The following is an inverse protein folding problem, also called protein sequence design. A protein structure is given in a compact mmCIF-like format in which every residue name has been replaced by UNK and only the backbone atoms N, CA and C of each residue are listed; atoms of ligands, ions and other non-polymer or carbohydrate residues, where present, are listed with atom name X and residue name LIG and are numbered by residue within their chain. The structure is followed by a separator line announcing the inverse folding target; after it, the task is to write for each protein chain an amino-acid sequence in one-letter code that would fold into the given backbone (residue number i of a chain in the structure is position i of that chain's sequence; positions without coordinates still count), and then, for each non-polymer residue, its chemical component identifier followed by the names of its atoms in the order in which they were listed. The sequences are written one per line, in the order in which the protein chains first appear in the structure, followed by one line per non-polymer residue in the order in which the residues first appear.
data_IF_418664925181
#
_entry.id   IF_418664925181
#
_cell.length_a   1.000
_cell.length_b   1.000
_cell.length_c   1.000
_cell.angle_alpha   90.00
_cell.angle_beta   90.00
_cell.angle_gamma   90.00
#
_symmetry.space_group_name_H-M   'P 1'
#
loop_
_entity.id
_entity.type
_entity.pdbx_description
1 polymer ?
#
# COMPACT_ATOMS: atom_id res chain seq x y z
N UNK A 1 -7.53 18.76 29.45
CA UNK A 1 -7.79 17.39 28.28
C UNK A 1 -8.42 16.22 28.98
N UNK A 2 -9.11 15.55 27.87
CA UNK A 2 -9.72 14.81 28.95
C UNK A 2 -8.69 13.33 29.50
N UNK A 3 -8.81 12.19 30.13
CA UNK A 3 -7.86 11.64 30.42
C UNK A 3 -7.24 10.61 29.32
N UNK A 4 -8.34 10.03 28.68
CA UNK A 4 -8.18 9.20 27.44
C UNK A 4 -7.42 10.03 26.55
N UNK A 5 -7.17 11.26 26.12
CA UNK A 5 -6.71 11.74 24.88
C UNK A 5 -5.21 11.51 25.56
N UNK A 6 -4.95 12.53 26.66
CA UNK A 6 -3.72 12.47 26.98
C UNK A 6 -3.00 10.75 27.48
N UNK A 7 -3.45 10.17 27.85
CA UNK A 7 -3.03 8.40 27.24
C UNK A 7 -2.55 8.28 26.11
N UNK A 8 -3.79 8.63 25.16
CA UNK A 8 -3.71 8.79 23.91
C UNK A 8 -2.06 8.77 23.54
N UNK A 9 -2.19 10.58 23.76
CA UNK A 9 -0.98 10.84 23.15
C UNK A 9 0.47 10.17 23.67
N UNK A 10 0.40 10.03 25.19
CA UNK A 10 1.58 9.75 26.06
C UNK A 10 2.03 8.59 25.24
N UNK A 11 0.91 7.25 24.96
CA UNK A 11 1.40 6.20 24.28
C UNK A 11 2.05 6.18 22.78
N UNK A 12 1.39 7.41 22.05
CA UNK A 12 1.89 7.40 20.99
C UNK A 12 3.05 8.07 20.78
N UNK A 13 3.39 8.90 21.64
CA UNK A 13 4.76 9.47 21.70
C UNK A 13 6.05 8.37 22.44
N UNK A 14 4.98 6.94 22.86
CA UNK A 14 6.18 6.31 23.35
C UNK A 14 6.55 5.16 22.44
N UNK A 15 5.74 5.09 21.35
CA UNK A 15 5.98 4.13 20.25
C UNK A 15 7.46 4.62 19.36
N UNK A 16 7.04 5.99 19.51
CA UNK A 16 8.03 6.83 18.32
C UNK A 16 9.52 6.49 19.28
N UNK A 17 11.25 5.98 18.40
CA UNK A 17 12.24 5.94 18.79
C UNK A 17 12.52 7.32 19.25
N UNK A 18 13.75 7.54 20.37
CA UNK A 18 13.92 8.35 21.18
C UNK A 18 14.52 9.90 20.62
N UNK A 19 15.57 9.29 19.75
CA UNK A 19 15.91 9.85 18.70
C UNK A 19 15.07 10.56 17.73
N UNK A 20 14.24 10.47 17.51
CA UNK A 20 13.00 10.75 16.47
C UNK A 20 12.01 11.84 17.09
N UNK A 21 11.55 11.60 18.30
CA UNK A 21 10.41 12.50 18.83
C UNK A 21 10.42 13.91 18.82
N UNK A 22 11.61 14.36 18.64
CA UNK A 22 11.77 15.60 18.87
C UNK A 22 11.31 16.10 16.79
N UNK A 23 11.99 15.72 16.14
CA UNK A 23 11.46 15.60 14.73
C UNK A 23 10.22 15.35 14.41
N UNK A 24 9.29 14.14 15.34
CA UNK A 24 8.20 13.70 14.90
C UNK A 24 7.33 15.04 16.02
N UNK A 25 7.37 15.74 17.05
CA UNK A 25 6.62 17.13 17.44
C UNK A 25 6.53 18.11 16.29
N UNK A 26 7.82 18.21 15.75
CA UNK A 26 8.12 19.26 14.97
C UNK A 26 7.65 19.59 13.83
N UNK A 27 7.30 17.87 13.32
CA UNK A 27 6.17 18.17 12.21
C UNK A 27 4.52 17.89 12.39
N UNK A 28 4.83 17.93 14.14
CA UNK A 28 2.80 17.66 14.03
C UNK A 28 2.35 19.64 14.25
N UNK A 29 3.48 19.86 14.65
CA UNK A 29 2.88 21.32 14.49
C UNK A 29 2.55 22.17 15.80
N UNK A 30 1.68 21.44 16.70
CA UNK A 30 0.89 21.56 17.87
C UNK A 30 1.71 22.40 18.73
N UNK A 31 2.81 21.82 19.20
CA UNK A 31 3.65 22.47 20.03
C UNK A 31 4.49 23.62 19.56
N UNK A 32 4.59 24.70 20.12
CA UNK A 32 5.25 25.96 19.50
C UNK A 32 6.73 25.50 19.46
N UNK A 33 7.77 25.96 18.70
CA UNK A 33 9.21 26.19 19.27
C UNK A 33 9.56 26.00 20.20
N UNK A 34 9.61 26.98 21.12
CA UNK A 34 9.59 27.49 22.26
C UNK A 34 9.41 26.43 23.25
N UNK A 35 8.28 26.09 23.41
CA UNK A 35 7.95 24.67 24.23
C UNK A 35 8.77 23.88 23.68
N UNK A 36 9.12 23.27 22.56
CA UNK A 36 10.03 22.41 22.49
C UNK A 36 11.39 22.39 22.58
N UNK A 37 11.81 23.36 22.95
CA UNK A 37 13.27 23.65 23.54
C UNK A 37 12.98 23.81 25.29
N UNK A 38 12.32 24.01 25.50
CA UNK A 38 11.80 23.63 27.46
C UNK A 38 12.27 22.06 27.44
N UNK A 39 11.97 21.08 26.54
CA UNK A 39 11.36 19.74 26.76
C UNK A 39 13.25 19.06 26.58
N UNK A 40 13.64 17.97 27.97
CA UNK A 40 14.81 17.39 27.85
C UNK A 40 14.68 15.98 27.38
N UNK A 41 14.94 16.21 26.16
CA UNK A 41 15.06 14.59 25.43
C UNK A 41 15.81 13.91 25.83
N UNK A 42 17.31 14.24 26.64
CA UNK A 42 18.00 13.61 26.85
C UNK A 42 17.45 12.59 28.47
N UNK A 43 16.11 12.84 28.64
CA UNK A 43 15.30 12.60 29.83
C UNK A 43 15.19 10.78 29.60
N UNK A 44 14.61 9.66 30.39
CA UNK A 44 13.92 8.64 29.98
C UNK A 44 12.87 8.99 28.84
N UNK A 45 12.04 7.80 28.72
CA UNK A 45 11.06 8.24 27.67
C UNK A 45 9.82 8.48 27.81
N UNK A 46 9.68 7.77 29.24
CA UNK A 46 8.61 8.03 30.13
C UNK A 46 7.89 9.33 30.64
N UNK A 47 9.30 10.06 30.87
CA UNK A 47 8.98 11.51 31.30
C UNK A 47 9.42 12.47 30.04
N UNK A 48 9.68 12.49 29.51
CA UNK A 48 9.18 13.03 28.00
C UNK A 48 7.81 12.96 27.56
N UNK A 49 7.53 11.77 27.59
CA UNK A 49 5.78 11.65 26.58
C UNK A 49 4.85 12.37 28.28
N UNK A 50 5.44 12.20 29.70
CA UNK A 50 4.61 13.15 30.36
C UNK A 50 4.46 14.47 30.13
N UNK A 51 5.58 15.24 30.19
CA UNK A 51 6.06 16.36 30.09
C UNK A 51 5.35 16.64 28.82
N UNK A 52 5.25 16.00 27.35
CA UNK A 52 4.31 16.35 26.12
C UNK A 52 3.18 16.44 26.92
N UNK A 53 2.49 15.83 27.42
CA UNK A 53 0.97 15.36 27.56
C UNK A 53 0.68 17.15 28.70
N UNK A 54 1.75 17.51 29.46
CA UNK A 54 1.43 18.43 30.33
C UNK A 54 1.21 20.03 29.59
N UNK A 55 2.28 19.87 28.28
CA UNK A 55 2.44 21.18 27.35
C UNK A 55 1.00 21.22 26.86
N UNK A 56 0.45 19.50 26.18
CA UNK A 56 -0.84 19.61 25.67
C UNK A 56 -1.96 19.88 26.56
N UNK A 57 -2.12 20.02 27.18
CA UNK A 57 -3.23 20.12 28.79
C UNK A 57 -3.18 21.79 28.97
N UNK A 58 -2.33 22.25 28.77
CA UNK A 58 -2.07 23.67 28.97
C UNK A 58 -2.61 24.42 27.44
N UNK A 59 -1.85 23.76 26.29
CA UNK A 59 -2.64 23.86 25.04
C UNK A 59 -4.23 23.73 24.32
N UNK A 60 -4.73 23.24 26.02
CA UNK A 60 -6.02 22.27 25.46
C UNK A 60 -6.37 21.27 24.17
N UNK A 61 -4.86 20.41 24.34
CA UNK A 61 -5.18 19.46 23.11
C UNK A 61 -6.51 18.23 23.11
N UNK A 62 -7.13 18.12 22.09
CA UNK A 62 -8.47 17.65 21.51
C UNK A 62 -8.10 16.05 20.86
N UNK A 63 -8.94 15.54 21.13
CA UNK A 63 -9.01 14.22 20.39
C UNK A 63 -8.21 14.36 18.74
N UNK A 64 -8.56 14.97 18.12
CA UNK A 64 -8.19 15.73 16.90
C UNK A 64 -6.91 15.79 16.75
N UNK A 65 -6.19 16.89 17.25
CA UNK A 65 -4.71 17.11 17.57
C UNK A 65 -4.22 15.72 17.90
N UNK A 66 -4.28 15.03 19.01
CA UNK A 66 -4.08 13.90 19.02
C UNK A 66 -4.16 12.44 17.85
N UNK A 67 -4.83 12.63 16.97
CA UNK A 67 -5.52 11.78 16.06
C UNK A 67 -4.56 12.34 15.22
N UNK A 68 -3.91 13.83 14.58
CA UNK A 68 -3.07 14.19 13.51
C UNK A 68 -2.15 13.56 14.32
N UNK A 69 -1.60 13.41 15.50
CA UNK A 69 -0.25 13.02 15.63
C UNK A 69 -0.16 11.48 15.21
N UNK A 70 -0.89 10.91 16.07
CA UNK A 70 -1.31 9.43 15.41
C UNK A 70 -1.08 8.95 13.45
N UNK A 71 -1.56 9.94 12.78
CA UNK A 71 -1.52 9.76 11.14
C UNK A 71 0.33 10.54 11.03
N UNK A 72 0.97 10.90 11.44
CA UNK A 72 2.08 11.78 11.25
C UNK A 72 2.78 10.29 11.50
N UNK A 73 2.49 9.75 12.58
CA UNK A 73 3.17 8.67 13.17
C UNK A 73 3.01 7.24 12.19
N UNK A 74 1.47 7.38 11.80
CA UNK A 74 1.68 6.17 10.84
C UNK A 74 2.25 6.58 9.24
N UNK A 75 2.34 7.91 9.01
CA UNK A 75 2.85 8.03 7.61
C UNK A 75 4.30 8.21 8.09
N UNK A 76 4.94 8.35 8.41
CA UNK A 76 6.46 8.02 8.81
C UNK A 76 6.66 6.55 8.32
N UNK A 77 6.11 5.65 9.98
CA UNK A 77 6.48 4.61 9.61
C UNK A 77 5.18 3.49 9.00
N UNK A 78 5.26 3.86 7.51
CA UNK A 78 4.11 3.13 6.64
C UNK A 78 4.03 1.94 6.41
N UNK A 79 5.60 0.85 6.83
CA UNK A 79 5.74 -0.25 6.71
C UNK A 79 5.09 -1.20 7.98
N UNK A 80 4.78 -0.50 9.22
CA UNK A 80 4.06 -1.02 10.24
C UNK A 80 2.92 -1.49 9.79
N UNK A 81 2.31 -1.63 8.73
CA UNK A 81 0.82 -1.57 8.43
C UNK A 81 1.06 -2.09 6.77
N UNK A 82 0.10 -3.52 6.70
CA UNK A 82 -0.08 -4.00 5.87
C UNK A 82 -1.40 -3.23 4.80
N UNK A 83 -1.09 -2.82 3.92
CA UNK A 83 -1.64 -1.90 2.33
C UNK A 83 -2.73 -2.62 1.62
N UNK A 84 -4.06 -2.38 0.90
CA UNK A 84 -4.38 -3.08 0.50
C UNK A 84 -4.73 -2.25 -0.40
N UNK A 85 -4.44 -2.41 -1.97
CA UNK A 85 -5.13 -1.17 -2.77
C UNK A 85 -6.74 -1.78 -3.32
N UNK A 86 -7.10 -0.73 -3.61
CA UNK A 86 -8.76 -0.47 -3.86
C UNK A 86 -8.76 0.34 -5.43
N UNK A 87 -9.50 0.04 -6.16
CA UNK A 87 -9.62 0.41 -7.60
C UNK A 87 -11.61 1.49 -7.61
N UNK A 88 -11.43 2.04 -8.09
CA UNK A 88 -11.95 3.24 -7.97
C UNK A 88 -12.83 3.19 -9.78
N UNK A 89 -13.83 3.04 -10.35
CA UNK A 89 -14.49 3.42 -11.37
C UNK A 89 -14.88 4.73 -11.38
N UNK A 90 -15.19 5.47 -12.72
CA UNK A 90 -16.08 6.48 -12.60
C UNK A 90 -16.66 5.92 -14.23
N UNK A 91 -17.86 6.03 -14.25
CA UNK A 91 -18.95 5.99 -15.40
C UNK A 91 -18.63 7.35 -16.30
N UNK A 92 -18.09 7.21 -17.31
CA UNK A 92 -18.21 8.57 -17.75
C UNK A 92 -17.04 9.75 -17.76
N UNK A 93 -16.55 10.47 -18.94
CA UNK A 93 -15.60 10.97 -19.43
C UNK A 93 -15.56 12.92 -18.64
N UNK A 94 -16.58 12.69 -17.49
CA UNK A 94 -17.08 13.96 -17.29
C UNK A 94 -15.40 14.51 -15.84
N UNK A 95 -14.82 15.75 -16.88
CA UNK A 95 -13.59 16.36 -16.02
C UNK A 95 -13.92 17.14 -14.64
N UNK A 96 -14.83 16.48 -13.96
CA UNK A 96 -15.25 16.90 -12.79
C UNK A 96 -14.21 17.53 -12.14
N UNK A 97 -14.39 18.76 -11.31
CA UNK A 97 -13.12 19.11 -10.42
C UNK A 97 -13.30 19.21 -9.43
N UNK A 98 -12.24 18.07 -8.77
CA UNK A 98 -12.20 17.82 -7.68
C UNK A 98 -11.96 19.11 -6.38
N UNK A 99 -13.29 19.16 -5.63
CA UNK A 99 -12.61 20.10 -4.42
C UNK A 99 -12.67 18.92 -3.03
N UNK A 100 -12.03 19.20 -2.62
CA UNK A 100 -11.13 18.36 -1.35
C UNK A 100 -12.23 19.09 0.16
N UNK A 101 -12.96 20.39 -0.12
CA UNK A 101 -13.23 20.86 0.85
C UNK A 101 -14.73 20.00 1.07
N UNK A 102 -15.50 20.14 -0.05
CA UNK A 102 -16.97 19.19 -0.83
C UNK A 102 -16.44 17.56 0.04
N UNK A 103 -15.33 16.81 -0.61
CA UNK A 103 -15.16 15.68 -0.91
C UNK A 103 -14.76 15.14 0.71
N UNK A 104 -14.17 16.00 1.68
CA UNK A 104 -14.47 16.25 3.38
C UNK A 104 -16.00 15.83 4.27
N UNK A 105 -16.34 17.24 3.51
CA UNK A 105 -18.04 17.14 3.64
C UNK A 105 -18.84 16.19 3.51
N UNK A 106 -18.79 15.56 2.41
CA UNK A 106 -19.74 14.38 1.91
C UNK A 106 -19.39 13.18 2.18
N UNK A 107 -17.45 12.76 2.46
CA UNK A 107 -17.40 11.72 3.51
C UNK A 107 -17.69 11.62 4.99
N UNK A 108 -17.34 12.87 5.49
CA UNK A 108 -18.09 12.92 7.09
C UNK A 108 -19.37 12.51 7.08
N UNK A 109 -20.50 13.12 6.48
CA UNK A 109 -21.53 13.37 6.30
C UNK A 109 -22.08 11.31 5.99
N UNK A 110 -21.59 11.12 5.30
CA UNK A 110 -22.11 9.56 4.95
C UNK A 110 -21.49 8.80 5.74
N UNK A 111 -20.56 8.71 6.36
CA UNK A 111 -20.47 7.78 7.55
C UNK A 111 -20.71 7.88 8.97
N UNK A 112 -21.16 9.45 9.33
CA UNK A 112 -21.89 9.48 10.71
C UNK A 112 -23.54 9.79 10.21
N UNK A 113 -24.01 9.83 9.20
CA UNK A 113 -25.48 9.13 8.50
C UNK A 113 -25.60 7.81 9.46
N UNK A 114 -24.31 6.28 9.30
CA UNK A 114 -24.65 5.48 9.42
C UNK A 114 -23.87 5.14 11.16
N UNK A 115 -23.53 5.70 11.24
CA UNK A 115 -22.49 5.70 12.74
C UNK A 115 -22.05 7.18 13.42
N UNK A 116 -22.82 7.29 14.91
CA UNK A 116 -23.22 8.56 15.77
C UNK A 116 -21.67 8.90 16.14
N UNK A 117 -20.89 7.44 16.76
CA UNK A 117 -19.55 7.46 17.66
C UNK A 117 -19.01 7.13 16.25
N UNK A 118 -17.73 8.17 15.95
CA UNK A 118 -16.80 7.86 14.41
C UNK A 118 -16.27 8.80 14.79
N UNK A 119 -14.92 8.51 14.81
CA UNK A 119 -13.87 10.11 14.69
C UNK A 119 -13.32 10.12 13.14
N UNK A 120 -13.10 10.73 12.62
CA UNK A 120 -12.81 10.78 10.73
C UNK A 120 -11.38 12.60 11.56
N UNK A 121 -10.37 12.13 10.83
CA UNK A 121 -9.26 12.86 11.06
C UNK A 121 -8.98 12.67 9.67
N UNK A 122 -8.41 14.23 9.25
CA UNK A 122 -7.82 14.48 7.51
C UNK A 122 -6.54 14.93 7.71
N UNK A 123 -5.18 14.54 7.07
CA UNK A 123 -4.37 15.08 6.73
C UNK A 123 -4.18 15.36 5.67
N UNK A 124 -3.40 16.47 4.84
CA UNK A 124 -3.30 17.13 3.41
C UNK A 124 -1.40 16.70 3.37
N UNK A 125 -1.11 16.16 2.59
CA UNK A 125 0.72 16.41 2.07
C UNK A 125 0.29 17.11 0.71
N UNK A 126 1.41 17.47 0.38
CA UNK A 126 2.10 18.03 -0.52
C UNK A 126 2.09 17.30 -1.97
N UNK A 127 2.09 15.88 -2.33
CA UNK A 127 1.99 15.12 -3.10
C UNK A 127 0.24 15.21 -3.31
N UNK A 128 -1.13 15.98 -3.41
CA UNK A 128 -2.47 15.81 -3.02
C UNK A 128 -3.17 14.52 -2.60
N UNK A 129 -2.10 13.87 -1.60
CA UNK A 129 -2.13 12.98 -0.92
C UNK A 129 -3.09 13.06 0.33
N UNK A 130 -4.07 12.43 0.58
CA UNK A 130 -4.97 13.18 1.52
C UNK A 130 -5.18 11.51 2.81
N UNK A 131 -4.32 12.00 3.43
CA UNK A 131 -4.56 10.60 4.74
C UNK A 131 -5.65 11.28 5.65
N UNK A 132 -6.58 9.75 5.95
CA UNK A 132 -7.68 9.84 6.42
C UNK A 132 -7.57 8.78 7.37
N UNK A 133 -7.93 8.98 8.67
CA UNK A 133 -7.73 8.30 9.59
C UNK A 133 -9.46 7.93 10.32
N UNK A 134 -9.99 6.69 10.45
CA UNK A 134 -11.42 6.66 11.23
C UNK A 134 -11.10 5.72 12.28
N UNK A 135 -11.14 6.12 13.16
CA UNK A 135 -11.54 5.29 14.70
C UNK A 135 -13.53 5.11 14.52
N UNK A 136 -13.36 4.20 14.83
CA UNK A 136 -14.93 3.41 14.67
C UNK A 136 -15.62 2.98 16.26
N UNK A 137 -16.58 3.56 16.58
CA UNK A 137 -17.20 2.95 17.26
C UNK A 137 -18.33 2.69 17.25
N UNK A 138 -18.96 2.06 18.26
CA UNK A 138 -20.53 1.34 18.00
C UNK A 138 -21.71 2.18 18.81
N UNK A 139 -22.98 2.47 18.53
CA UNK A 139 -23.59 3.06 19.11
C UNK A 139 -23.61 3.52 20.40
N UNK A 140 -23.25 2.29 21.20
CA UNK A 140 -23.04 2.21 22.61
C UNK A 140 -21.48 2.59 23.02
N UNK A 141 -20.69 2.57 22.26
CA UNK A 141 -19.36 2.33 23.00
C UNK A 141 -18.63 3.87 22.44
N UNK A 142 -17.87 4.72 22.22
CA UNK A 142 -16.69 5.43 22.34
C UNK A 142 -15.92 5.02 21.21
N UNK A 143 -15.80 6.05 20.13
CA UNK A 143 -14.80 5.20 18.59
C UNK A 143 -13.30 4.35 19.80
N UNK A 144 -12.46 3.30 19.00
CA UNK A 144 -11.32 3.19 19.74
C UNK A 144 -10.50 3.68 18.94
N UNK A 145 -9.89 4.67 19.73
CA UNK A 145 -8.62 5.49 19.07
C UNK A 145 -7.33 4.15 18.91
N UNK A 146 -7.29 3.14 19.30
CA UNK A 146 -6.04 2.45 18.92
C UNK A 146 -6.48 1.59 18.06
N UNK A 147 -7.55 1.32 17.43
CA UNK A 147 -7.64 0.06 16.47
C UNK A 147 -8.45 1.24 15.38
N UNK A 148 -7.55 2.50 14.83
CA UNK A 148 -8.40 3.22 13.58
C UNK A 148 -8.08 2.38 12.23
N UNK A 149 -8.72 2.91 11.58
CA UNK A 149 -8.28 2.25 9.98
C UNK A 149 -7.74 3.10 8.90
N UNK A 150 -6.82 3.29 8.13
CA UNK A 150 -6.42 4.66 7.78
C UNK A 150 -6.56 4.08 5.90
N UNK A 151 -7.02 5.35 5.61
CA UNK A 151 -6.87 5.22 3.99
C UNK A 151 -5.86 6.64 3.61
N UNK A 152 -5.27 6.52 2.46
CA UNK A 152 -4.76 7.48 1.25
C UNK A 152 -5.10 7.26 0.26
N UNK A 153 -5.49 7.95 0.42
CA UNK A 153 -6.51 9.06 -1.06
C UNK A 153 -5.31 10.01 -2.39
N UNK A 154 -5.13 9.40 -3.32
CA UNK A 154 -4.47 10.20 -4.51
C UNK A 154 -5.68 10.79 -5.46
N UNK A 155 -6.52 12.41 -4.90
CA UNK A 155 -6.97 13.17 -5.66
C UNK A 155 -6.73 12.85 -7.42
N UNK A 156 -6.35 12.58 -7.81
CA UNK A 156 -5.63 13.34 -9.38
C UNK A 156 -5.71 11.33 -10.01
N UNK A 157 -5.77 10.47 -8.99
CA UNK A 157 -5.86 8.98 -9.30
C UNK A 157 -6.89 8.38 -8.71
N UNK A 158 -7.35 7.29 -9.59
CA UNK A 158 -8.79 6.20 -9.22
C UNK A 158 -8.38 4.99 -8.24
N UNK A 159 -7.13 5.23 -7.67
CA UNK A 159 -6.97 4.40 -6.67
C UNK A 159 -6.33 4.77 -5.32
N UNK A 160 -6.87 4.02 -4.47
CA UNK A 160 -6.85 4.31 -3.42
C UNK A 160 -6.23 3.25 -2.58
N UNK A 161 -5.67 3.46 -0.98
CA UNK A 161 -4.89 2.39 -0.16
C UNK A 161 -5.78 2.71 0.81
N UNK A 162 -5.88 1.35 1.66
CA UNK A 162 -6.67 1.06 2.84
C UNK A 162 -5.70 0.31 3.95
N UNK A 163 -5.41 0.53 5.00
CA UNK A 163 -5.25 -0.23 6.07
C UNK A 163 -6.27 -0.47 6.87
N UNK A 164 -7.18 -1.71 6.73
CA UNK A 164 -7.74 -2.04 7.63
C UNK A 164 -7.78 -2.63 9.13
N UNK A 165 -8.72 -2.03 10.06
CA UNK A 165 -8.87 -2.51 11.31
C UNK A 165 -8.98 -3.79 11.81
N UNK A 166 -8.91 -4.50 12.94
CA UNK A 166 -9.58 -5.64 13.18
C UNK A 166 -11.52 -5.60 12.61
N UNK A 167 -11.58 -4.59 12.93
CA UNK A 167 -13.64 -4.65 12.60
C UNK A 167 -13.34 -4.50 10.79
N UNK A 168 -13.28 -5.93 10.28
CA UNK A 168 -13.63 -5.59 8.91
C UNK A 168 -14.80 -5.19 8.40
N UNK A 169 -16.00 -5.89 9.45
CA UNK A 169 -17.73 -5.23 9.20
C UNK A 169 -18.06 -3.59 9.01
N UNK A 170 -16.73 -2.98 9.46
CA UNK A 170 -17.14 -1.26 8.50
C UNK A 170 -16.34 -0.98 7.40
N UNK A 171 -15.53 -1.88 6.59
CA UNK A 171 -14.56 -1.69 5.09
C UNK A 171 -16.36 -1.41 4.13
N UNK A 172 -17.54 -2.06 4.31
CA UNK A 172 -18.55 -1.67 2.98
C UNK A 172 -18.75 -0.24 2.80
N UNK A 173 -18.95 0.26 4.48
CA UNK A 173 -19.46 1.39 4.70
C UNK A 173 -18.16 2.47 4.52
N UNK A 174 -17.09 1.98 4.74
CA UNK A 174 -16.02 2.65 4.52
C UNK A 174 -15.94 3.06 2.89
N UNK A 175 -15.83 1.77 2.12
CA UNK A 175 -15.81 1.88 0.58
C UNK A 175 -17.16 2.94 -0.44
N UNK A 176 -18.14 2.85 0.88
CA UNK A 176 -19.51 3.26 -0.14
C UNK A 176 -19.27 4.92 0.33
N UNK A 177 -18.83 5.14 1.11
CA UNK A 177 -18.19 6.55 1.57
C UNK A 177 -17.38 7.81 0.94
N UNK A 178 -16.26 6.45 0.28
CA UNK A 178 -15.13 6.79 -0.70
C UNK A 178 -16.02 7.12 -1.89
N UNK A 179 -16.45 6.25 -2.51
CA UNK A 179 -16.98 6.32 -3.57
C UNK A 179 -18.16 7.09 -4.18
N UNK A 180 -18.84 7.77 -2.61
CA UNK A 180 -20.64 8.95 -3.09
C UNK A 180 -19.07 10.54 -2.78
N UNK A 181 -18.00 10.50 -2.11
CA UNK A 181 -17.19 11.55 -1.52
C UNK A 181 -16.71 11.97 -2.91
N UNK A 182 -15.89 11.22 -3.30
CA UNK A 182 -14.83 11.08 -4.66
C UNK A 182 -15.87 10.78 -5.90
N UNK A 183 -17.29 10.95 -6.42
CA UNK A 183 -18.21 10.98 -7.40
C UNK A 183 -17.66 9.77 -8.02
N UNK A 184 -17.03 8.73 -7.80
CA UNK A 184 -17.29 7.36 -8.47
C UNK A 184 -18.55 6.22 -8.45
N UNK A 185 -18.53 5.59 -8.88
CA UNK A 185 -19.94 3.96 -9.20
C UNK A 185 -19.32 3.37 -8.60
N UNK A 186 -18.23 2.45 -8.79
CA UNK A 186 -17.71 1.02 -8.18
C UNK A 186 -16.73 1.08 -7.74
N UNK A 187 -16.22 0.49 -6.33
CA UNK A 187 -15.16 0.02 -6.15
C UNK A 187 -15.13 -1.36 -5.68
N UNK A 188 -13.29 -1.53 -6.30
CA UNK A 188 -12.83 -3.08 -6.20
C UNK A 188 -11.42 -2.76 -5.96
N UNK A 189 -11.80 -3.87 -4.63
CA UNK A 189 -10.47 -4.86 -4.06
C UNK A 189 -9.89 -5.31 -5.15
N UNK A 190 -8.18 -4.59 -5.20
CA UNK A 190 -7.07 -5.14 -6.15
C UNK A 190 -6.23 -6.85 -5.50
N UNK A 191 -5.77 -7.40 -6.19
CA UNK A 191 -5.34 -8.86 -5.48
C UNK A 191 -3.81 -8.26 -5.05
N UNK A 192 -3.57 -6.71 -4.97
CA UNK A 192 -2.25 -6.58 -4.25
C UNK A 192 -2.22 -6.35 -3.03
N UNK A 193 -1.22 -6.79 -1.85
CA UNK A 193 -1.01 -6.10 -0.67
C UNK A 193 0.20 -6.59 -0.39
N UNK A 194 1.21 -5.34 0.37
CA UNK A 194 2.36 -5.11 0.64
C UNK A 194 2.49 -4.42 2.11
N UNK A 195 3.15 -4.47 2.87
CA UNK A 195 3.54 -3.68 4.23
C UNK A 195 3.82 -2.09 3.31
N UNK A 196 4.88 -2.27 2.41
CA UNK A 196 5.28 -1.20 2.02
C UNK A 196 4.24 -0.08 0.97
N UNK A 197 3.98 0.94 1.25
CA UNK A 197 2.45 1.56 0.63
C UNK A 197 3.69 2.19 -0.38
N UNK A 198 4.93 3.05 -0.26
CA UNK A 198 5.90 3.06 -1.60
C UNK A 198 5.57 2.31 -2.77
N UNK A 199 5.84 1.58 -2.86
CA UNK A 199 6.03 -0.27 -3.31
C UNK A 199 4.99 -0.28 -4.23
N UNK A 200 3.18 0.17 -3.72
CA UNK A 200 2.43 -0.31 -4.18
C UNK A 200 1.68 0.67 -4.72
N UNK A 201 2.32 1.92 -4.96
CA UNK A 201 2.10 3.25 -5.44
C UNK A 201 2.58 3.05 -6.67
N UNK A 202 4.29 2.47 -6.60
CA UNK A 202 5.27 2.52 -8.01
C UNK A 202 4.87 1.50 -8.71
N UNK A 203 3.71 0.18 -8.67
CA UNK A 203 3.05 -0.46 -9.00
C UNK A 203 2.07 -0.09 -9.66
N UNK A 204 0.76 0.88 -8.74
CA UNK A 204 -0.09 0.59 -9.22
C UNK A 204 -0.09 2.28 -10.44
N UNK A 205 0.81 2.75 -10.01
CA UNK A 205 0.82 3.83 -10.91
C UNK A 205 1.75 4.05 -11.93
N UNK A 206 2.10 3.17 -12.15
CA UNK A 206 2.99 2.22 -13.64
C UNK A 206 4.29 3.17 -13.35
N UNK A 207 4.48 3.91 -12.86
CA UNK A 207 5.52 4.28 -12.54
C UNK A 207 6.84 4.05 -12.57
N UNK A 208 6.72 2.17 -12.12
CA UNK A 208 7.47 1.31 -12.52
C UNK A 208 7.77 0.94 -13.84
N UNK A 209 6.44 1.05 -14.54
CA UNK A 209 6.39 0.83 -16.10
C UNK A 209 7.68 2.00 -17.18
N UNK A 210 7.23 3.12 -16.60
CA UNK A 210 7.34 4.34 -17.37
C UNK A 210 9.64 3.73 -17.09
N UNK A 211 10.15 3.13 -16.54
CA UNK A 211 11.53 2.64 -16.39
C UNK A 211 11.84 1.40 -17.53
N UNK A 212 10.68 1.12 -18.08
CA UNK A 212 10.99 0.62 -19.35
C UNK A 212 11.35 1.19 -20.35
N UNK A 213 12.56 2.02 -20.25
CA UNK A 213 13.03 2.95 -21.70
C UNK A 213 12.50 1.87 -22.72
N UNK A 214 11.39 1.82 -23.56
CA UNK A 214 11.14 1.74 -25.18
C UNK A 214 11.86 2.86 -25.66
N UNK A 215 12.75 3.64 -25.45
CA UNK A 215 13.87 4.36 -25.99
C UNK A 215 14.98 3.60 -26.30
N UNK A 216 14.44 2.85 -27.36
CA UNK A 216 16.05 2.43 -28.48
C UNK A 216 16.82 3.30 -28.96
N UNK A 217 17.95 3.86 -28.27
CA UNK A 217 19.27 4.62 -28.69
C UNK A 217 20.28 4.11 -28.19
N UNK A 218 21.07 2.87 -27.90
CA UNK A 218 22.36 2.35 -27.57
C UNK A 218 22.39 1.04 -27.90
N UNK A 219 22.89 -0.22 -28.99
CA UNK A 219 23.14 -1.18 -28.32
C UNK A 219 24.06 -1.19 -27.21
N UNK A 220 23.56 -1.78 -26.26
CA UNK A 220 24.35 -2.24 -24.95
C UNK A 220 26.04 -3.05 -26.04
N UNK A 221 26.73 -2.28 -25.68
CA UNK A 221 28.34 -2.53 -26.45
C UNK A 221 28.26 -3.77 -24.75
N UNK A 222 28.29 -5.21 -25.29
CA UNK A 222 28.59 -6.39 -24.80
C UNK A 222 29.16 -5.99 -22.64
N UNK A 223 28.49 -6.04 -22.17
CA UNK A 223 29.04 -6.19 -20.73
C UNK A 223 29.54 -7.60 -20.39
N UNK A 224 31.18 -7.90 -20.87
CA UNK A 224 31.13 -8.96 -20.71
C UNK A 224 31.28 -9.39 -18.91
N UNK A 225 30.12 -9.91 -18.77
CA UNK A 225 30.14 -10.84 -17.12
C UNK A 225 31.46 -11.47 -17.23
N UNK A 226 32.70 -11.12 -17.12
CA UNK A 226 34.11 -11.85 -16.75
C UNK A 226 33.15 -12.88 -15.40
N UNK A 227 33.26 -14.38 -16.29
CA UNK A 227 32.81 -15.70 -14.85
C UNK A 227 34.32 -15.33 -13.81
N UNK A 228 33.89 -15.02 -12.59
CA UNK A 228 34.56 -15.06 -11.71
C UNK A 228 34.69 -16.55 -11.64
N UNK A 229 36.07 -17.22 -11.82
CA UNK A 229 36.35 -18.44 -11.70
C UNK A 229 35.91 -19.82 -12.63
N UNK A 230 35.68 -19.76 -13.58
CA UNK A 230 35.36 -20.68 -14.89
C UNK A 230 36.67 -21.38 -14.66
N UNK A 231 36.78 -23.05 -14.19
CA UNK A 231 37.53 -23.62 -14.58
C UNK A 231 37.79 -24.03 -16.25
N UNK A 232 38.91 -23.81 -17.06
CA UNK A 232 38.85 -23.69 -18.40
C UNK A 232 37.90 -25.15 -19.07
N UNK A 233 37.83 -26.56 -18.06
CA UNK A 233 37.87 -27.33 -18.59
C UNK A 233 36.57 -27.95 -18.27
N UNK A 234 35.55 -26.30 -18.03
CA UNK A 234 33.61 -26.55 -17.68
C UNK A 234 33.39 -26.08 -19.40
N UNK A 235 32.92 -27.10 -20.28
CA UNK A 235 32.16 -26.26 -21.06
C UNK A 235 30.84 -26.29 -20.85
N UNK A 236 30.39 -25.10 -20.67
CA UNK A 236 28.59 -24.47 -20.45
C UNK A 236 27.74 -24.50 -21.79
N UNK A 237 27.42 -25.96 -22.16
CA UNK A 237 26.34 -25.97 -23.16
C UNK A 237 25.15 -25.32 -23.42
N UNK A 238 24.96 -24.63 -21.96
CA UNK A 238 23.57 -24.51 -21.88
C UNK A 238 23.84 -22.70 -22.15
N UNK A 239 25.02 -21.80 -22.13
CA UNK A 239 25.30 -20.82 -22.28
C UNK A 239 24.39 -20.06 -22.80
N UNK A 240 23.51 -20.40 -24.68
CA UNK A 240 22.70 -19.45 -25.32
C UNK A 240 21.44 -19.37 -24.60
N UNK A 241 21.09 -20.98 -24.20
CA UNK A 241 19.40 -20.85 -23.59
C UNK A 241 19.61 -19.75 -22.19
N UNK A 242 20.75 -19.71 -21.54
CA UNK A 242 20.92 -19.03 -19.93
C UNK A 242 20.82 -17.51 -20.69
N UNK A 243 21.73 -17.04 -21.63
CA UNK A 243 21.29 -15.83 -22.33
C UNK A 243 20.32 -15.53 -22.86
N UNK A 244 19.39 -16.14 -23.17
CA UNK A 244 17.94 -16.08 -23.54
C UNK A 244 16.86 -15.63 -22.20
N UNK A 245 17.28 -16.84 -21.87
CA UNK A 245 16.21 -16.68 -20.28
C UNK A 245 16.88 -15.35 -19.64
N UNK A 246 17.89 -15.04 -19.85
CA UNK A 246 18.20 -13.58 -19.07
C UNK A 246 17.64 -12.48 -19.60
N UNK A 247 17.62 -12.14 -21.20
CA UNK A 247 16.85 -11.32 -21.96
C UNK A 247 15.64 -11.38 -21.89
N UNK A 248 14.68 -12.38 -21.60
CA UNK A 248 13.10 -11.96 -21.01
C UNK A 248 13.02 -12.04 -20.27
N UNK A 249 13.99 -12.40 -19.13
CA UNK A 249 13.94 -11.77 -17.45
C UNK A 249 14.19 -10.55 -17.75
N UNK A 250 14.74 -9.67 -18.21
CA UNK A 250 14.75 -8.37 -18.50
C UNK A 250 14.39 -7.70 -19.34
N UNK A 251 13.23 -7.88 -19.86
CA UNK A 251 12.38 -7.91 -20.96
C UNK A 251 11.19 -8.08 -19.82
N UNK A 252 10.76 -9.08 -19.53
CA UNK A 252 9.81 -8.99 -17.84
C UNK A 252 9.95 -7.98 -16.89
N UNK A 253 10.70 -7.76 -16.16
CA UNK A 253 11.30 -7.64 -15.28
C UNK A 253 11.84 -6.09 -14.89
N UNK A 254 12.65 -5.99 -16.37
CA UNK A 254 13.66 -4.77 -16.32
C UNK A 254 15.20 -4.69 -15.86
N UNK A 255 15.92 -4.21 -15.53
CA UNK A 255 17.52 -3.66 -15.06
C UNK A 255 17.04 -3.55 -13.23
N UNK A 256 16.14 -2.71 -13.20
CA UNK A 256 16.45 -2.26 -11.94
C UNK A 256 15.79 -2.84 -10.65
N UNK A 257 15.97 -2.52 -9.52
CA UNK A 257 15.44 -3.00 -8.31
C UNK A 257 13.80 -3.28 -8.09
N UNK A 258 13.40 -4.16 -8.18
CA UNK A 258 12.04 -4.78 -8.20
C UNK A 258 10.89 -4.32 -6.77
N UNK A 259 9.56 -3.75 -6.92
CA UNK A 259 9.05 -2.82 -5.93
C UNK A 259 8.53 -4.27 -4.96
N UNK A 260 8.66 -3.66 -3.56
CA UNK A 260 8.43 -4.57 -2.99
C UNK A 260 6.82 -5.25 -2.38
N UNK A 261 6.59 -6.47 -3.22
CA UNK A 261 5.67 -6.49 -2.66
C UNK A 261 5.72 -8.36 -2.13
N UNK A 262 4.81 -8.48 -1.22
CA UNK A 262 4.74 -9.80 -0.27
C UNK A 262 3.62 -10.38 -0.44
N UNK A 263 2.80 -10.22 -0.59
CA UNK A 263 1.52 -11.26 -1.55
C UNK A 263 0.77 -10.44 -2.55
N UNK A 264 0.75 -11.48 -3.25
CA UNK A 264 -0.56 -11.73 -4.52
C UNK A 264 -1.16 -12.91 -4.87
N UNK A 265 -1.93 -12.53 -5.03
CA UNK A 265 -3.21 -13.97 -5.16
C UNK A 265 -3.21 -13.92 -6.93
N UNK A 266 -3.37 -15.16 -7.15
CA UNK A 266 -3.79 -14.87 -9.20
C UNK A 266 -5.13 -16.14 -8.95
N UNK A 267 -6.03 -15.27 -9.55
CA UNK A 267 -7.52 -16.94 -9.37
C UNK A 267 -7.70 -17.03 -11.14
N UNK A 268 -7.50 -18.17 -11.83
CA UNK A 268 -7.99 -18.92 -12.86
C UNK A 268 -9.04 -19.51 -12.95
N UNK A 269 -9.92 -19.16 -13.16
CA UNK A 269 -11.54 -19.52 -13.74
C UNK A 269 -11.57 -20.00 -15.26
N UNK A 270 -11.56 -21.24 -15.68
CA UNK A 270 -11.56 -21.45 -16.53
C UNK A 270 -12.61 -22.27 -17.48
N UNK A 271 -12.96 -22.73 -18.27
CA UNK A 271 -13.94 -23.66 -19.05
C UNK A 271 -13.46 -24.75 -19.86
N UNK A 272 -13.45 -25.93 -19.64
CA UNK A 272 -12.76 -27.05 -20.31
C UNK A 272 -13.43 -27.20 -21.47
N UNK A 273 -12.69 -26.53 -22.46
CA UNK A 273 -14.01 -26.68 -24.33
C UNK A 273 -13.59 -28.11 -24.03
N UNK A 274 -14.49 -29.28 -23.97
CA UNK A 274 -14.50 -30.74 -24.78
C UNK A 274 -14.69 -30.57 -26.30
N UNK A 275 -14.64 -31.33 -26.90
CA UNK A 275 -15.13 -31.54 -28.65
C UNK A 275 -16.53 -31.90 -28.09
N UNK A 276 -17.49 -31.65 -28.46
CA UNK A 276 -19.21 -32.04 -28.65
C UNK A 276 -18.96 -33.59 -28.56
N UNK A 277 -17.98 -34.09 -29.46
CA UNK A 277 -18.24 -35.51 -29.55
C UNK A 277 -17.39 -36.52 -28.02
N UNK A 278 -16.85 -36.54 -28.12
CA UNK A 278 -16.19 -36.77 -26.94
C UNK A 278 -16.69 -36.21 -25.15
N UNK A 279 -17.97 -37.37 -25.18
CA UNK A 279 -18.69 -36.61 -24.17
C UNK A 279 -18.22 -36.94 -22.29
N UNK A 280 -16.49 -37.01 -22.13
CA UNK A 280 -16.22 -37.53 -21.24
C UNK A 280 -16.13 -36.58 -19.92
N UNK A 281 -16.66 -35.55 -19.92
CA UNK A 281 -17.19 -34.98 -18.78
C UNK A 281 -18.23 -34.22 -18.75
N UNK A 282 -19.63 -35.11 -17.86
CA UNK A 282 -20.93 -34.59 -17.87
C UNK A 282 -21.25 -32.71 -17.28
N UNK A 283 -20.12 -32.93 -16.82
CA UNK A 283 -20.53 -31.55 -15.70
C UNK A 283 -19.17 -30.20 -15.92
N UNK A 284 -19.96 -29.37 -16.55
CA UNK A 284 -19.95 -28.11 -16.93
C UNK A 284 -19.37 -27.15 -15.58
N UNK A 285 -18.80 -27.89 -15.11
CA UNK A 285 -18.22 -26.77 -13.90
C UNK A 285 -16.49 -26.14 -14.61
N UNK A 286 -16.46 -25.39 -13.74
CA UNK A 286 -15.71 -24.27 -14.56
C UNK A 286 -14.21 -25.02 -13.80
N UNK A 287 -12.97 -25.47 -13.80
CA UNK A 287 -11.78 -25.22 -13.12
C UNK A 287 -11.24 -23.61 -12.51
N UNK A 288 -11.47 -24.04 -11.38
CA UNK A 288 -11.29 -22.72 -10.38
C UNK A 288 -9.45 -23.19 -9.28
N UNK A 289 -8.86 -22.47 -10.59
CA UNK A 289 -7.44 -22.41 -9.74
C UNK A 289 -7.25 -21.08 -9.00
N UNK A 290 -6.98 -21.18 -7.44
CA UNK A 290 -6.43 -20.23 -6.97
C UNK A 290 -4.52 -20.58 -6.44
N UNK A 291 -3.96 -19.49 -7.32
CA UNK A 291 -2.31 -19.77 -6.98
C UNK A 291 -2.18 -18.22 -5.43
N UNK A 292 -1.40 -18.56 -4.55
CA UNK A 292 -1.26 -17.44 -3.98
C UNK A 292 0.41 -17.67 -3.42
N UNK A 293 1.05 -16.58 -3.75
CA UNK A 293 2.20 -16.04 -3.74
C UNK A 293 2.24 -15.58 -2.10
N UNK A 294 3.56 -15.85 -1.24
CA UNK A 294 3.87 -14.83 -0.16
C UNK A 294 5.36 -15.26 -0.28
N UNK A 295 6.03 -14.02 0.14
CA UNK A 295 7.77 -13.55 -0.22
C UNK A 295 8.02 -11.88 0.23
N UNK A 296 8.63 -12.09 1.18
CA UNK A 296 9.42 -10.42 1.40
C UNK A 296 9.65 -9.83 0.44
N UNK A 297 10.10 -10.53 -0.74
CA UNK A 297 10.35 -9.49 -2.08
C UNK A 297 9.98 -10.13 -3.33
N UNK A 298 8.34 -10.78 -3.35
CA UNK A 298 7.92 -11.90 -4.16
C UNK A 298 8.54 -11.17 -5.64
N UNK A 299 8.42 -9.75 -5.77
CA UNK A 299 8.88 -9.73 -7.54
C UNK A 299 10.43 -10.17 -7.59
N UNK A 300 11.06 -9.61 -6.78
CA UNK A 300 12.55 -10.14 -6.75
C UNK A 300 12.68 -11.92 -6.79
N UNK A 301 12.07 -12.69 -5.98
CA UNK A 301 12.14 -13.78 -6.02
C UNK A 301 12.19 -14.27 -6.89
N UNK A 302 10.38 -14.28 -7.65
CA UNK A 302 10.19 -14.69 -9.06
C UNK A 302 11.13 -14.21 -10.10
N UNK A 303 12.16 -12.82 -10.05
CA UNK A 303 13.03 -12.60 -11.31
C UNK A 303 14.04 -13.41 -11.14
N UNK A 304 14.39 -13.61 -9.89
CA UNK A 304 15.95 -14.73 -9.37
C UNK A 304 15.36 -16.02 -9.82
N UNK A 305 13.87 -16.80 -9.91
CA UNK A 305 13.27 -18.02 -10.20
C UNK A 305 13.66 -18.24 -11.74
N UNK A 306 13.59 -17.52 -12.53
CA UNK A 306 13.72 -17.60 -13.39
C UNK A 306 14.69 -18.05 -14.58
N UNK A 307 15.86 -17.88 -13.98
CA UNK A 307 17.20 -18.57 -14.45
C UNK A 307 17.52 -19.57 -13.79
N UNK A 308 16.81 -19.75 -12.73
CA UNK A 308 16.85 -21.36 -12.05
C UNK A 308 16.04 -22.70 -12.02
N UNK A 309 15.09 -22.35 -12.90
CA UNK A 309 13.64 -22.96 -13.31
C UNK A 309 14.47 -24.34 -14.14
N UNK A 310 14.09 -25.43 -14.12
CA UNK A 310 14.61 -26.36 -15.17
C UNK A 310 13.51 -26.41 -16.40
N UNK A 311 12.48 -25.33 -16.34
CA UNK A 311 10.85 -26.06 -17.58
C UNK A 311 10.69 -24.47 -17.74
N UNK A 312 11.23 -24.54 -18.96
CA UNK A 312 11.19 -22.77 -19.88
C UNK A 312 9.55 -23.07 -19.98
N UNK A 313 8.35 -23.41 -19.86
CA UNK A 313 7.00 -23.14 -20.60
C UNK A 313 6.37 -22.62 -19.42
N UNK A 314 6.22 -23.44 -18.02
CA UNK A 314 5.32 -22.98 -16.57
C UNK A 314 5.34 -22.15 -16.31
N UNK A 315 6.56 -21.09 -15.73
CA UNK A 315 6.93 -20.09 -15.50
C UNK A 315 6.50 -18.55 -16.61
N UNK A 316 6.79 -18.65 -17.61
CA UNK A 316 6.06 -17.64 -18.21
C UNK A 316 4.69 -17.31 -18.26
N UNK A 317 3.59 -18.62 -18.22
CA UNK A 317 2.32 -18.27 -18.00
C UNK A 317 2.41 -17.57 -16.51
N UNK A 318 2.86 -18.09 -15.68
CA UNK A 318 2.02 -17.27 -14.23
C UNK A 318 3.18 -16.00 -13.83
N UNK A 319 4.55 -15.88 -14.49
CA UNK A 319 5.26 -15.00 -14.27
C UNK A 319 4.44 -13.34 -15.12
N UNK A 320 3.96 -13.15 -16.21
CA UNK A 320 3.90 -12.69 -17.27
C UNK A 320 2.43 -12.12 -17.11
N UNK A 321 1.34 -12.43 -16.33
CA UNK A 321 0.39 -11.85 -15.79
C UNK A 321 0.85 -11.10 -14.61
N UNK A 322 1.59 -11.22 -14.22
CA UNK A 322 2.23 -10.42 -12.73
C UNK A 322 3.30 -9.54 -12.80
N UNK A 323 4.18 -9.46 -13.70
CA UNK A 323 5.12 -8.60 -14.25
C UNK A 323 4.12 -7.51 -15.55
N UNK A 324 2.70 -7.62 -15.60
CA UNK A 324 2.10 -6.36 -15.97
C UNK A 324 1.83 -6.62 -17.52
N UNK A 325 2.68 -7.31 -18.10
CA UNK A 325 3.76 -6.63 -19.83
C UNK A 325 2.24 -7.50 -20.47
N UNK A 326 1.46 -8.38 -20.04
CA UNK A 326 0.31 -8.45 -21.03
C UNK A 326 -1.23 -8.82 -20.43
N UNK A 327 -2.08 -7.87 -20.60
CA UNK A 327 -3.69 -8.04 -20.21
C UNK A 327 -3.81 -8.93 -19.01
N UNK A 328 -3.75 -8.29 -18.38
CA UNK A 328 -5.25 -8.42 -17.48
C UNK A 328 -5.70 -7.32 -17.46
N UNK A 329 -6.60 -6.73 -18.36
CA UNK A 329 -7.97 -6.19 -18.56
C UNK A 329 -9.15 -7.05 -19.12
#
# INVERSE_FOLDING_TARGET
MDATVSEFIRRTVLKIPRDEIKVMLQKWGFLSEAQLQTLNFHQLKDNISQEVVQLCEENSAGIKQAAVLDIIYNHIYQDKRIWSVYQMKKTGEELECFDITDFKKKFKRRIRSALKNVTITFKEYEDNAIWIRVAWGTPYKKPNQYKPSYVVYHSQTPYVFISASVLKSNMPLLCQALIVASNYHDIREMELRSHSLNSLKDIVFKRYSQNFQTYTTKPLQGGNVEPENADIRIVQENRGEKERIYRLNQEAFGSGPQPKLEFAHYRLETMFKSDPKMDVLDKKEPFRCLVKFSSPHLLESLKSLAPAAIEEKSVCCVVIPISGNHRIF
#
